data_IF_558500840780
#
_entry.id   IF_558500840780
#
_cell.length_a   1.000
_cell.length_b   1.000
_cell.length_c   1.000
_cell.angle_alpha   90.00
_cell.angle_beta   90.00
_cell.angle_gamma   90.00
#
_symmetry.space_group_name_H-M   'P 1'
#
loop_
_entity.id
_entity.type
_entity.pdbx_description
1 polymer ?
#
# COMPACT_ATOMS: atom_id res chain seq x y z
N UNK A 1 28.20 -4.64 4.64
CA UNK A 1 27.20 -4.12 4.20
C UNK A 1 25.76 -4.05 4.95
N UNK A 2 25.05 -5.05 5.14
CA UNK A 2 24.21 -5.16 5.90
C UNK A 2 23.92 -4.43 7.11
N UNK A 3 24.64 -4.56 8.26
CA UNK A 3 25.04 -3.83 9.14
C UNK A 3 24.81 -2.30 9.31
N UNK A 4 26.09 -2.11 7.93
CA UNK A 4 26.11 -0.14 7.97
C UNK A 4 24.97 0.12 7.42
N UNK A 5 23.51 -0.64 6.45
CA UNK A 5 22.85 0.23 6.21
C UNK A 5 21.69 0.52 7.08
N UNK A 6 22.13 -0.96 8.41
CA UNK A 6 21.06 -1.26 9.64
C UNK A 6 21.69 0.04 10.78
N UNK A 7 22.74 0.01 11.26
CA UNK A 7 23.73 1.39 11.77
C UNK A 7 22.88 2.96 10.75
N UNK A 8 22.93 3.07 9.48
CA UNK A 8 22.46 4.49 9.09
C UNK A 8 21.18 4.55 9.18
N UNK A 9 20.36 3.55 9.28
CA UNK A 9 18.74 3.64 9.70
C UNK A 9 18.75 3.97 11.21
N UNK A 10 19.57 3.51 11.64
CA UNK A 10 19.28 4.03 13.64
C UNK A 10 20.32 5.29 13.65
N UNK A 11 20.25 6.07 12.98
CA UNK A 11 21.28 7.10 12.75
C UNK A 11 19.97 8.21 12.57
N UNK A 12 19.39 7.72 11.22
CA UNK A 12 18.43 8.60 10.75
C UNK A 12 17.03 8.45 11.68
N UNK A 13 17.00 7.51 12.41
CA UNK A 13 15.92 7.20 13.92
C UNK A 13 16.29 8.58 14.59
N UNK A 14 17.78 8.58 15.03
CA UNK A 14 17.61 9.25 16.20
C UNK A 14 17.83 10.73 16.11
N UNK A 15 18.45 11.09 14.57
CA UNK A 15 18.23 12.73 14.47
C UNK A 15 16.55 12.78 14.00
N UNK A 16 15.94 11.68 13.59
CA UNK A 16 13.94 12.21 13.61
C UNK A 16 13.64 12.50 14.76
N UNK A 17 13.72 11.69 16.03
CA UNK A 17 13.57 12.13 17.43
C UNK A 17 13.91 13.21 18.03
N UNK A 18 14.91 13.97 17.58
CA UNK A 18 15.82 15.41 17.51
C UNK A 18 15.05 16.49 17.01
N UNK A 19 14.75 16.29 15.68
CA UNK A 19 13.34 16.86 14.62
C UNK A 19 12.23 16.84 15.73
N UNK A 20 11.44 16.01 15.82
CA UNK A 20 10.21 15.57 16.22
C UNK A 20 10.13 16.84 17.90
N UNK A 21 11.02 16.72 18.56
CA UNK A 21 11.73 17.23 19.48
C UNK A 21 11.89 18.74 19.47
N UNK A 22 12.16 19.18 18.55
CA UNK A 22 12.22 19.87 17.99
C UNK A 22 11.13 21.21 17.82
N UNK A 23 10.11 20.31 16.52
CA UNK A 23 8.76 20.13 16.37
C UNK A 23 7.88 21.00 17.93
N UNK A 24 7.82 19.88 18.76
CA UNK A 24 7.25 19.51 20.13
C UNK A 24 7.80 21.07 20.94
N UNK A 25 8.82 21.76 21.01
CA UNK A 25 9.21 23.00 21.47
C UNK A 25 8.59 24.38 20.99
N UNK A 26 8.79 24.41 19.40
CA UNK A 26 7.87 25.26 18.79
C UNK A 26 6.70 25.33 18.65
N UNK A 27 6.01 24.33 19.00
CA UNK A 27 4.66 24.13 19.49
C UNK A 27 4.00 24.29 20.32
N UNK A 28 4.86 24.03 21.56
CA UNK A 28 4.79 24.80 23.22
C UNK A 28 4.54 26.15 22.81
N UNK A 29 5.75 27.21 22.40
CA UNK A 29 5.50 28.57 22.21
C UNK A 29 4.33 29.21 21.47
N UNK A 30 3.74 28.02 20.56
CA UNK A 30 2.24 28.20 19.66
C UNK A 30 1.11 27.92 20.76
N UNK A 31 1.37 27.25 21.61
CA UNK A 31 0.13 27.13 22.78
C UNK A 31 0.38 27.80 23.90
N UNK A 32 1.44 28.43 24.31
CA UNK A 32 1.75 29.24 25.42
C UNK A 32 1.09 30.73 24.46
N UNK A 33 1.13 31.46 23.60
CA UNK A 33 0.05 32.15 22.55
C UNK A 33 -0.95 32.33 22.66
N UNK A 34 -1.44 30.52 22.47
CA UNK A 34 -3.35 30.63 22.27
C UNK A 34 -3.46 30.28 21.01
N UNK A 35 -2.63 30.13 20.37
CA UNK A 35 -2.90 29.94 18.96
C UNK A 35 -2.51 29.03 17.83
N UNK A 36 -3.26 28.60 16.88
CA UNK A 36 -2.72 27.80 16.26
C UNK A 36 -2.00 27.56 14.85
N UNK A 37 -1.81 26.68 14.28
CA UNK A 37 -0.77 27.16 12.94
C UNK A 37 -1.56 27.79 11.85
N UNK A 38 -2.77 27.45 11.39
CA UNK A 38 -3.08 27.92 10.95
C UNK A 38 -4.10 29.31 10.85
N UNK A 39 -4.42 30.07 12.11
CA UNK A 39 -5.40 31.14 12.52
C UNK A 39 -4.56 32.37 12.10
N UNK A 40 -5.66 33.81 11.29
CA UNK A 40 -4.88 34.52 11.35
C UNK A 40 -4.08 35.48 12.17
N UNK A 41 -3.22 35.90 12.14
CA UNK A 41 -2.22 36.80 12.84
C UNK A 41 -2.33 38.55 13.13
N UNK A 42 -3.42 38.43 12.72
CA UNK A 42 -3.73 40.03 12.19
C UNK A 42 -5.09 40.48 12.55
N UNK A 43 -6.04 41.29 12.69
CA UNK A 43 -7.22 41.61 13.01
C UNK A 43 -8.03 42.16 11.61
N UNK A 44 -9.40 42.52 11.73
CA UNK A 44 -10.08 42.82 10.52
C UNK A 44 -9.72 44.53 9.93
N UNK A 45 -8.72 44.97 10.60
CA UNK A 45 -8.52 46.28 10.39
C UNK A 45 -7.23 46.49 9.70
N UNK A 46 -6.02 45.21 9.52
CA UNK A 46 -4.60 44.89 9.50
C UNK A 46 -3.62 45.12 10.34
N UNK A 47 -4.10 45.17 11.54
CA UNK A 47 -3.25 45.32 12.53
C UNK A 47 -2.86 43.85 13.82
N UNK A 48 -1.58 43.83 13.61
CA UNK A 48 -1.29 42.59 14.78
C UNK A 48 -1.85 42.17 15.93
N UNK A 49 -2.50 41.36 16.48
CA UNK A 49 -3.45 41.09 17.45
C UNK A 49 -2.89 41.22 18.80
N UNK A 50 -3.72 42.55 19.64
CA UNK A 50 -2.88 42.51 20.69
C UNK A 50 -2.81 41.64 21.97
N UNK A 51 -1.34 41.41 22.66
CA UNK A 51 -1.72 40.23 23.59
C UNK A 51 -0.63 39.06 23.02
N UNK A 52 -0.81 39.24 22.02
CA UNK A 52 0.08 38.14 20.98
C UNK A 52 1.72 38.56 20.65
N UNK A 53 2.49 37.62 20.80
CA UNK A 53 3.89 37.58 20.34
C UNK A 53 3.90 37.03 19.06
N UNK A 54 3.14 38.04 17.69
CA UNK A 54 3.49 37.72 16.37
C UNK A 54 4.54 37.59 16.19
N UNK A 55 5.90 37.87 16.02
CA UNK A 55 7.37 37.45 15.70
C UNK A 55 7.24 36.29 16.04
N UNK A 56 7.32 35.68 17.47
CA UNK A 56 7.73 34.51 18.09
C UNK A 56 6.75 33.15 17.12
N UNK A 57 5.51 33.69 17.06
CA UNK A 57 4.38 32.87 16.70
C UNK A 57 4.96 32.93 15.18
N UNK A 58 5.05 33.72 14.59
CA UNK A 58 5.47 33.70 12.50
C UNK A 58 6.33 32.73 12.94
N UNK A 59 8.05 33.24 13.43
CA UNK A 59 9.27 32.37 13.54
C UNK A 59 9.08 30.51 13.98
N UNK A 60 7.62 30.85 14.94
CA UNK A 60 7.69 29.09 15.31
C UNK A 60 7.02 28.52 14.31
N UNK A 61 6.22 29.04 13.82
CA UNK A 61 5.72 28.36 12.49
C UNK A 61 6.11 28.20 11.49
N UNK A 62 7.17 29.07 10.81
CA UNK A 62 8.37 28.94 10.06
C UNK A 62 8.97 27.55 10.25
N UNK A 63 9.63 27.32 11.58
CA UNK A 63 10.26 26.28 11.80
C UNK A 63 9.62 25.10 11.84
N UNK A 64 8.74 25.12 12.54
CA UNK A 64 7.38 23.50 11.90
C UNK A 64 7.49 23.02 11.09
N UNK A 65 6.62 24.21 9.86
CA UNK A 65 6.60 23.73 8.93
C UNK A 65 8.39 23.05 8.23
N UNK A 66 9.35 23.92 8.06
CA UNK A 66 10.49 23.31 7.74
C UNK A 66 10.90 22.34 8.47
N UNK A 67 11.02 22.06 9.55
CA UNK A 67 11.26 20.43 10.36
C UNK A 67 10.21 19.23 10.12
N UNK A 68 8.83 19.39 9.60
CA UNK A 68 7.95 18.81 9.12
C UNK A 68 8.19 18.51 7.85
N UNK A 69 8.70 18.89 7.02
CA UNK A 69 9.17 18.86 5.36
C UNK A 69 10.66 17.76 5.89
N UNK A 70 11.72 18.56 6.24
CA UNK A 70 12.68 17.07 6.73
C UNK A 70 12.36 15.87 7.36
N UNK A 71 11.48 16.30 8.27
CA UNK A 71 11.06 14.95 8.68
C UNK A 71 10.41 13.97 7.85
N UNK A 72 9.67 14.25 6.92
CA UNK A 72 9.03 13.21 5.90
C UNK A 72 9.59 13.05 5.18
N UNK A 73 10.92 13.80 4.72
CA UNK A 73 11.95 13.39 3.72
C UNK A 73 13.30 12.41 4.22
N UNK A 74 12.96 12.55 5.84
CA UNK A 74 13.76 11.36 6.39
C UNK A 74 13.25 10.13 6.49
N UNK A 75 11.98 10.45 6.77
CA UNK A 75 11.01 9.17 7.09
C UNK A 75 10.99 8.33 5.74
N UNK A 76 11.09 9.36 4.79
CA UNK A 76 11.03 8.60 3.15
C UNK A 76 12.40 7.82 2.57
N UNK A 77 13.80 8.28 3.41
CA UNK A 77 14.92 7.62 3.28
C UNK A 77 14.87 6.69 4.13
N UNK A 78 14.67 6.29 5.56
CA UNK A 78 14.20 5.13 6.33
C UNK A 78 13.41 4.11 5.62
N UNK A 79 12.67 4.28 5.40
CA UNK A 79 11.61 3.54 4.31
C UNK A 79 12.45 3.02 3.05
N UNK A 80 13.11 3.75 2.61
CA UNK A 80 13.42 3.12 1.74
C UNK A 80 14.68 2.33 1.80
N UNK A 81 15.90 2.64 2.99
CA UNK A 81 16.66 1.70 3.85
C UNK A 81 16.07 0.32 4.47
N UNK A 82 15.13 0.24 4.81
CA UNK A 82 13.93 -0.81 5.59
C UNK A 82 13.96 -1.74 3.93
N UNK A 83 13.14 -1.36 3.14
CA UNK A 83 13.17 -1.51 1.98
C UNK A 83 14.29 -2.59 1.38
N UNK A 84 15.22 -1.79 1.26
CA UNK A 84 16.43 -2.22 0.70
C UNK A 84 17.24 -3.76 1.95
N UNK A 85 17.00 -3.19 3.14
CA UNK A 85 17.30 -4.88 3.72
C UNK A 85 16.24 -6.21 3.31
N UNK A 86 15.23 -5.43 3.69
CA UNK A 86 14.05 -7.22 2.81
C UNK A 86 14.67 -7.30 1.91
N UNK A 87 15.03 -6.83 1.36
CA UNK A 87 14.98 -6.96 -0.41
C UNK A 87 15.80 -8.38 -0.71
N UNK A 88 17.38 -7.80 -0.04
CA UNK A 88 18.43 -8.63 0.18
C UNK A 88 18.28 -9.98 0.69
N UNK A 89 17.69 -9.78 2.29
CA UNK A 89 17.18 -11.02 2.76
C UNK A 89 16.28 -11.76 1.99
N UNK A 90 15.43 -11.67 1.38
CA UNK A 90 14.62 -12.46 0.61
C UNK A 90 14.83 -12.89 -0.87
N UNK A 91 16.49 -12.52 -1.26
CA UNK A 91 17.11 -12.96 -2.47
C UNK A 91 17.94 -13.74 -1.75
N UNK A 92 19.01 -13.61 -0.65
CA UNK A 92 19.95 -14.59 -0.28
C UNK A 92 18.92 -15.62 0.82
N UNK A 93 18.10 -16.17 0.99
CA UNK A 93 17.35 -17.02 1.13
C UNK A 93 17.29 -18.38 0.66
N UNK A 94 18.13 -17.92 -1.01
CA UNK A 94 18.14 -19.40 -1.97
C UNK A 94 18.65 -20.40 -1.48
N UNK A 95 17.59 -20.91 0.12
CA UNK A 95 17.57 -22.28 0.58
C UNK A 95 16.29 -22.72 1.27
N UNK A 96 16.06 -22.83 0.66
CA UNK A 96 14.26 -23.22 1.05
C UNK A 96 13.98 -23.14 2.46
N UNK A 97 13.11 -22.10 2.77
CA UNK A 97 11.94 -21.67 3.70
C UNK A 97 10.87 -20.89 3.56
N UNK A 98 9.64 -20.59 3.00
CA UNK A 98 8.72 -20.29 2.70
C UNK A 98 8.55 -19.46 3.93
N UNK A 99 8.62 -17.68 3.51
CA UNK A 99 7.64 -16.80 4.56
C UNK A 99 7.55 -16.14 2.88
N UNK A 100 6.14 -16.82 2.06
CA UNK A 100 4.70 -16.46 3.07
C UNK A 100 4.93 -15.23 3.75
N UNK A 101 3.78 -14.48 3.42
CA UNK A 101 2.98 -13.46 4.24
C UNK A 101 2.67 -14.39 5.47
N UNK A 102 1.97 -14.24 6.84
CA UNK A 102 1.02 -15.42 6.71
C UNK A 102 0.36 -15.63 5.75
N UNK A 103 0.54 -16.53 5.11
CA UNK A 103 -0.51 -17.21 4.53
C UNK A 103 -1.39 -17.64 5.87
N UNK A 104 -2.29 -16.64 5.92
CA UNK A 104 -3.65 -16.88 5.93
C UNK A 104 -4.04 -18.46 5.32
N UNK A 105 -3.67 -19.70 5.90
CA UNK A 105 -4.56 -20.71 6.08
C UNK A 105 -5.44 -20.08 6.94
N UNK A 106 -6.14 -19.75 6.20
CA UNK A 106 -8.13 -19.30 6.22
C UNK A 106 -8.30 -20.71 5.99
N UNK A 107 -8.25 -21.24 7.64
CA UNK A 107 -8.75 -22.54 7.59
C UNK A 107 -10.17 -22.31 7.04
N UNK A 108 -10.43 -23.82 6.38
CA UNK A 108 -11.37 -23.80 4.92
C UNK A 108 -11.46 -23.24 3.92
N UNK A 109 -12.13 -23.54 3.30
CA UNK A 109 -12.08 -23.16 1.91
C UNK A 109 -13.91 -22.82 2.06
N UNK A 110 -14.17 -21.96 2.99
CA UNK A 110 -15.51 -21.73 3.78
C UNK A 110 -15.67 -20.47 2.53
N UNK A 111 -16.64 -20.33 1.60
CA UNK A 111 -16.50 -19.05 0.94
C UNK A 111 -17.34 -18.04 2.16
N UNK A 112 -16.45 -16.69 1.72
CA UNK A 112 -16.68 -15.62 2.50
C UNK A 112 -18.00 -14.60 2.13
N UNK A 113 -18.33 -15.29 1.15
CA UNK A 113 -19.19 -14.16 0.14
C UNK A 113 -19.82 -14.85 -0.60
N UNK A 114 -21.37 -14.93 -0.72
CA UNK A 114 -22.49 -15.50 -1.64
C UNK A 114 -22.55 -14.41 -2.27
N UNK A 115 -22.30 -14.12 -3.79
CA UNK A 115 -22.55 -13.34 -4.56
C UNK A 115 -24.49 -13.62 -5.41
N UNK A 116 -25.10 -12.51 -4.59
CA UNK A 116 -26.49 -12.94 -4.62
C UNK A 116 -26.93 -12.55 -6.24
N UNK A 117 -26.50 -11.69 -7.17
CA UNK A 117 -27.11 -11.28 -7.80
C UNK A 117 -25.93 -10.84 -8.94
N UNK A 118 -25.82 -10.78 -9.78
CA UNK A 118 -24.84 -10.78 -10.94
C UNK A 118 -25.83 -10.24 -12.45
N UNK A 119 -25.74 -8.74 -12.71
CA UNK A 119 -26.32 -8.00 -13.78
C UNK A 119 -26.28 -8.52 -14.75
N UNK A 120 -27.43 -7.95 -15.98
CA UNK A 120 -27.07 -8.87 -17.43
C UNK A 120 -26.20 -8.06 -17.99
N UNK A 121 -25.25 -8.58 -18.76
CA UNK A 121 -24.15 -7.93 -19.79
C UNK A 121 -23.00 -7.37 -18.63
N UNK A 122 -22.99 -7.65 -17.45
CA UNK A 122 -22.01 -7.29 -16.60
C UNK A 122 -20.29 -7.98 -16.88
N UNK A 123 -19.33 -7.62 -16.75
CA UNK A 123 -17.81 -8.04 -17.09
C UNK A 123 -17.79 -8.99 -16.04
N UNK A 124 -18.34 -9.32 -14.74
CA UNK A 124 -18.05 -9.99 -14.03
C UNK A 124 -19.20 -11.87 -14.89
N UNK A 125 -20.01 -11.34 -15.32
CA UNK A 125 -20.96 -12.23 -16.04
C UNK A 125 -20.26 -12.86 -17.18
N UNK A 126 -19.71 -12.26 -17.90
CA UNK A 126 -18.89 -12.41 -19.08
C UNK A 126 -17.86 -13.92 -18.77
N UNK A 127 -17.71 -13.97 -18.05
CA UNK A 127 -16.84 -14.71 -17.49
C UNK A 127 -15.03 -15.22 -17.78
N UNK A 128 -14.33 -15.88 -17.04
CA UNK A 128 -12.71 -15.67 -17.04
C UNK A 128 -12.43 -17.09 -17.82
N UNK A 129 -11.33 -16.77 -18.50
CA UNK A 129 -10.95 -17.99 -19.42
C UNK A 129 -10.57 -19.00 -18.96
N UNK A 130 -11.12 -20.37 -19.21
CA UNK A 130 -11.10 -21.29 -18.50
C UNK A 130 -9.64 -21.98 -19.35
N UNK A 131 -8.76 -22.80 -18.88
CA UNK A 131 -7.92 -23.54 -19.66
C UNK A 131 -8.15 -25.50 -19.16
N UNK A 132 -7.83 -25.64 -20.95
CA UNK A 132 -8.47 -27.05 -21.19
C UNK A 132 -7.21 -27.73 -21.64
N UNK A 133 -7.03 -28.73 -21.15
CA UNK A 133 -6.53 -29.68 -21.76
C UNK A 133 -7.14 -30.91 -22.85
N UNK A 134 -7.10 -30.65 -23.92
CA UNK A 134 -7.68 -32.06 -25.14
C UNK A 134 -6.84 -32.66 -25.67
N UNK A 135 -7.53 -33.73 -25.87
CA UNK A 135 -6.26 -34.93 -26.27
C UNK A 135 -7.12 -35.32 -27.92
N UNK A 136 -6.38 -34.99 -29.06
CA UNK A 136 -7.00 -35.09 -30.55
C UNK A 136 -6.08 -36.57 -30.78
N UNK A 137 -6.42 -37.42 -30.91
CA UNK A 137 -5.38 -38.76 -31.10
C UNK A 137 -4.85 -38.84 -30.24
N UNK A 138 -3.34 -38.95 -30.43
CA UNK A 138 -2.13 -39.17 -29.64
C UNK A 138 -1.83 -37.59 -29.21
N UNK A 139 -1.91 -36.52 -29.45
CA UNK A 139 -1.73 -35.40 -29.61
C UNK A 139 -2.18 -34.28 -28.70
N UNK A 140 -1.68 -33.75 -27.44
CA UNK A 140 -1.92 -33.24 -26.57
C UNK A 140 -1.94 -31.51 -26.77
N UNK A 141 -2.95 -30.65 -26.44
CA UNK A 141 -3.60 -29.83 -27.16
C UNK A 141 -3.76 -28.82 -25.87
N UNK A 142 -2.97 -28.14 -25.41
CA UNK A 142 -3.55 -26.98 -24.03
C UNK A 142 -4.00 -25.18 -24.70
N UNK A 143 -5.59 -25.48 -24.19
CA UNK A 143 -6.15 -24.29 -24.59
C UNK A 143 -6.58 -23.62 -23.66
N UNK A 144 -7.19 -22.49 -24.28
CA UNK A 144 -7.94 -21.40 -23.29
C UNK A 144 -9.46 -21.18 -23.72
N UNK A 145 -10.13 -21.60 -23.39
CA UNK A 145 -11.45 -21.60 -23.84
C UNK A 145 -12.51 -20.24 -23.40
N UNK A 146 -12.87 -19.48 -23.66
CA UNK A 146 -13.62 -18.43 -22.88
C UNK A 146 -15.26 -18.73 -23.15
N UNK A 147 -16.00 -19.14 -22.71
CA UNK A 147 -17.41 -19.66 -23.17
C UNK A 147 -18.16 -18.07 -23.79
N UNK A 148 -18.67 -18.46 -24.61
CA UNK A 148 -19.63 -17.16 -25.23
C UNK A 148 -20.98 -17.50 -25.52
N UNK A 149 -21.49 -16.55 -25.83
CA UNK A 149 -23.41 -16.84 -26.36
C UNK A 149 -23.10 -16.70 -27.84
N UNK A 150 -23.95 -18.34 -28.30
CA UNK A 150 -23.60 -18.56 -29.52
C UNK A 150 -25.23 -18.81 -29.81
N UNK A 151 -25.64 -19.00 -31.11
CA UNK A 151 -26.87 -19.32 -31.03
C UNK A 151 -26.97 -20.48 -31.93
N UNK A 152 -27.12 -21.74 -31.33
CA UNK A 152 -27.51 -23.32 -31.66
C UNK A 152 -26.99 -23.66 -30.68
N UNK A 153 -27.88 -25.36 -30.88
CA UNK A 153 -28.29 -26.05 -29.54
C UNK A 153 -26.95 -26.86 -29.20
N UNK A 154 -26.39 -26.10 -28.31
CA UNK A 154 -24.84 -26.50 -27.65
C UNK A 154 -24.37 -26.09 -26.87
N UNK A 155 -23.10 -26.51 -25.74
CA UNK A 155 -22.15 -25.44 -25.23
C UNK A 155 -21.11 -25.49 -26.16
N UNK A 156 -20.90 -24.95 -26.69
CA UNK A 156 -19.43 -24.84 -27.60
C UNK A 156 -19.82 -25.39 -29.13
N UNK A 157 -20.95 -25.87 -29.80
CA UNK A 157 -20.74 -26.31 -30.99
C UNK A 157 -20.05 -27.90 -31.24
N UNK A 158 -19.68 -28.45 -30.46
CA UNK A 158 -19.25 -29.76 -30.40
C UNK A 158 -19.79 -30.24 -28.73
N UNK A 159 -20.16 -31.66 -29.12
CA UNK A 159 -19.71 -32.56 -27.48
C UNK A 159 -18.81 -32.86 -27.06
N UNK A 160 -18.08 -32.91 -26.04
CA UNK A 160 -17.00 -33.21 -25.21
C UNK A 160 -17.75 -34.59 -24.29
N UNK A 161 -16.81 -35.45 -24.69
CA UNK A 161 -16.93 -36.73 -23.83
C UNK A 161 -15.55 -36.86 -23.08
N UNK A 162 -15.90 -37.06 -21.43
CA UNK A 162 -14.41 -37.16 -20.67
C UNK A 162 -14.09 -38.06 -20.86
N UNK A 163 -12.99 -38.26 -20.62
CA UNK A 163 -11.74 -39.29 -21.36
C UNK A 163 -11.76 -39.66 -19.87
N UNK A 164 -11.94 -40.72 -19.45
CA UNK A 164 -11.93 -41.43 -18.01
C UNK A 164 -10.57 -42.28 -18.02
N UNK A 165 -9.64 -41.64 -17.71
CA UNK A 165 -8.39 -42.64 -16.90
C UNK A 165 -8.03 -43.82 -16.61
N UNK A 166 -8.45 -45.05 -16.72
CA UNK A 166 -8.72 -46.20 -16.41
C UNK A 166 -7.34 -46.60 -16.21
#
# INVERSE_FOLDING_TARGET
>A
MEDEKKNRAKELMKELDSIDEQIFENELILKENNIGMTEPLVDEQDFPLAGIDTYAVTAARGKIRRLQNDRTEKMAEIDKIIVAIHNQTSQNGSSDQNNEEPSVHRTSNKPIVQVDKVSPNSPAQKSKSIRITLLRGVKVYRLMLTPQIWDGSGLVGCQFTAIENN
#
